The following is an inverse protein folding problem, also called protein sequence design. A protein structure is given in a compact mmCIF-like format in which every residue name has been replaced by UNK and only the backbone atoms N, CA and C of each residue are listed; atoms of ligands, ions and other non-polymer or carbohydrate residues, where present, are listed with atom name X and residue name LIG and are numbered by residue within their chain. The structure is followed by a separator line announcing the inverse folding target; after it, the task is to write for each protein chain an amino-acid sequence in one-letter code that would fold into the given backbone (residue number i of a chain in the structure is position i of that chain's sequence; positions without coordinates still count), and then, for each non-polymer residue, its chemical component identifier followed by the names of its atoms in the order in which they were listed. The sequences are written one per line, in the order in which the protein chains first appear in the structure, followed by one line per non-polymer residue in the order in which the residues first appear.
data_IF_527480281056
#
_entry.id   IF_527480281056
#
_cell.length_a   1.000
_cell.length_b   1.000
_cell.length_c   1.000
_cell.angle_alpha   90.00
_cell.angle_beta   90.00
_cell.angle_gamma   90.00
#
_symmetry.space_group_name_H-M   'P 1'
#
loop_
_entity.id
_entity.type
_entity.pdbx_description
1 polymer ?
#
# COMPACT_ATOMS: atom_id res chain seq x y z
N UNK A 1 -16.33 -50.47 32.58
CA UNK A 1 -16.70 -50.45 31.05
C UNK A 1 -15.40 -49.29 30.12
N UNK A 2 -14.22 -50.13 29.06
CA UNK A 2 -13.43 -49.27 28.93
C UNK A 2 -13.70 -48.62 27.40
N UNK A 3 -13.18 -47.52 27.01
CA UNK A 3 -13.46 -46.36 26.11
C UNK A 3 -12.35 -45.83 25.98
N UNK A 4 -12.06 -46.83 24.24
CA UNK A 4 -10.91 -46.85 24.08
C UNK A 4 -10.47 -45.87 22.95
N UNK A 5 -9.85 -44.72 23.22
CA UNK A 5 -9.16 -43.52 22.13
C UNK A 5 -8.42 -43.88 21.07
N UNK A 6 -9.13 -43.88 19.96
CA UNK A 6 -8.34 -43.70 18.59
C UNK A 6 -7.13 -43.28 18.12
N UNK A 7 -6.42 -43.20 18.46
CA UNK A 7 -5.28 -41.95 17.62
C UNK A 7 -5.32 -42.68 15.74
N UNK A 8 -5.43 -41.12 14.99
CA UNK A 8 -5.73 -41.33 13.80
C UNK A 8 -4.18 -40.49 13.10
N UNK A 9 -3.19 -41.32 13.17
CA UNK A 9 -2.19 -40.50 12.58
C UNK A 9 -2.46 -40.72 11.13
N UNK A 10 -2.26 -39.51 10.36
CA UNK A 10 -2.29 -39.43 9.21
C UNK A 10 -0.43 -38.90 8.84
N UNK A 11 0.16 -40.15 7.96
CA UNK A 11 1.04 -39.46 7.05
C UNK A 11 1.16 -39.29 6.14
N UNK A 12 1.24 -37.68 6.16
CA UNK A 12 1.48 -36.84 4.81
C UNK A 12 2.75 -37.45 3.72
N UNK A 13 2.28 -37.98 3.12
CA UNK A 13 3.93 -37.92 1.76
C UNK A 13 3.41 -36.75 0.94
N UNK A 14 4.46 -36.38 0.76
CA UNK A 14 5.03 -34.89 -0.60
C UNK A 14 4.73 -35.67 -1.69
N UNK A 15 3.90 -35.08 -2.11
CA UNK A 15 3.58 -35.26 -3.89
C UNK A 15 4.28 -34.00 -4.57
N UNK A 16 5.17 -34.12 -5.33
CA UNK A 16 6.09 -33.40 -6.24
C UNK A 16 4.56 -33.18 -7.57
N UNK A 17 4.11 -32.19 -7.78
CA UNK A 17 3.01 -31.63 -8.81
C UNK A 17 3.81 -30.34 -8.99
N UNK A 18 4.25 -29.99 -10.55
CA UNK A 18 4.78 -28.92 -10.87
C UNK A 18 4.08 -27.54 -10.90
N UNK A 19 4.55 -26.35 -9.78
CA UNK A 19 4.40 -25.39 -10.28
C UNK A 19 4.56 -24.29 -11.82
N UNK A 20 4.14 -24.92 -12.43
CA UNK A 20 3.66 -23.66 -13.73
C UNK A 20 3.49 -22.79 -13.95
N UNK A 21 4.25 -21.53 -13.99
CA UNK A 21 4.11 -19.98 -13.94
C UNK A 21 3.16 -19.77 -15.22
N UNK A 22 2.08 -18.86 -14.85
CA UNK A 22 1.16 -18.74 -16.12
C UNK A 22 2.31 -17.89 -16.91
N UNK A 23 2.24 -18.31 -18.06
CA UNK A 23 3.01 -17.97 -19.44
C UNK A 23 2.69 -16.79 -19.91
N UNK A 24 3.17 -15.56 -20.29
CA UNK A 24 3.46 -15.17 -21.68
C UNK A 24 1.99 -14.38 -22.50
N UNK A 25 1.82 -13.18 -21.94
CA UNK A 25 1.60 -12.29 -23.38
C UNK A 25 2.48 -11.57 -23.84
N UNK A 26 2.38 -11.78 -25.43
CA UNK A 26 2.98 -11.80 -25.91
C UNK A 26 3.76 -10.39 -25.88
N UNK A 27 5.10 -10.04 -25.98
CA UNK A 27 6.14 -8.58 -25.87
C UNK A 27 6.73 -8.51 -27.64
N UNK A 28 6.35 -7.77 -28.14
CA UNK A 28 6.50 -7.45 -29.76
C UNK A 28 7.77 -6.61 -29.46
N UNK A 29 9.03 -6.93 -30.26
CA UNK A 29 10.25 -6.69 -29.83
C UNK A 29 10.62 -5.00 -30.69
N UNK A 30 11.07 -4.70 -29.96
CA UNK A 30 11.60 -3.63 -30.23
C UNK A 30 13.57 -3.27 -29.89
N UNK A 31 14.38 -3.60 -30.37
CA UNK A 31 15.72 -3.69 -30.20
C UNK A 31 16.04 -2.07 -30.11
N UNK A 32 16.85 -1.57 -29.41
CA UNK A 32 17.72 -0.55 -29.76
C UNK A 32 18.48 0.18 -28.78
N UNK A 33 19.59 0.04 -29.64
CA UNK A 33 21.43 -0.13 -29.40
C UNK A 33 21.37 1.04 -27.67
N UNK A 34 22.08 0.30 -26.54
CA UNK A 34 22.62 0.69 -25.43
C UNK A 34 23.96 1.77 -26.09
N UNK A 35 23.72 2.74 -25.67
CA UNK A 35 24.78 3.95 -25.63
C UNK A 35 24.80 4.59 -24.37
N UNK A 36 25.54 3.59 -23.44
CA UNK A 36 26.17 4.57 -21.99
C UNK A 36 26.51 6.10 -22.35
N UNK A 37 25.92 6.41 -21.34
CA UNK A 37 26.83 8.25 -21.32
C UNK A 37 26.15 8.33 -20.10
N UNK A 38 26.88 8.00 -19.04
CA UNK A 38 26.44 8.76 -17.33
C UNK A 38 26.77 10.40 -17.33
N UNK A 39 25.18 10.53 -17.16
CA UNK A 39 25.47 12.16 -16.55
C UNK A 39 24.13 12.15 -15.38
N UNK A 40 24.87 12.61 -14.26
CA UNK A 40 24.32 12.70 -13.39
C UNK A 40 23.30 13.99 -13.04
N UNK A 41 21.76 13.42 -13.65
CA UNK A 41 20.57 13.96 -13.73
C UNK A 41 20.33 14.00 -11.78
N UNK A 42 20.36 15.13 -11.15
CA UNK A 42 20.03 15.83 -10.33
C UNK A 42 17.98 15.32 -9.83
N UNK A 43 17.45 14.67 -9.24
CA UNK A 43 16.61 14.19 -8.82
C UNK A 43 15.18 14.98 -8.67
N UNK A 44 15.20 16.21 -9.61
CA UNK A 44 14.26 16.97 -9.40
C UNK A 44 12.85 17.12 -9.62
N UNK A 45 12.58 16.16 -10.82
CA UNK A 45 11.44 15.33 -11.59
C UNK A 45 10.02 14.72 -10.34
N UNK A 46 10.42 14.05 -9.24
CA UNK A 46 9.67 13.81 -8.03
C UNK A 46 9.32 14.79 -7.22
N UNK A 47 9.88 15.88 -7.13
CA UNK A 47 9.61 16.41 -6.25
C UNK A 47 8.52 17.96 -6.64
N UNK A 48 8.13 17.76 -7.60
CA UNK A 48 6.82 19.23 -8.24
C UNK A 48 5.87 18.04 -8.23
N UNK A 49 5.50 17.20 -8.34
CA UNK A 49 4.54 15.86 -8.00
C UNK A 49 3.81 15.84 -6.76
N UNK A 50 5.18 15.77 -5.85
CA UNK A 50 4.83 15.59 -3.96
C UNK A 50 4.72 17.18 -3.89
N UNK A 51 4.95 18.23 -4.55
CA UNK A 51 4.46 19.60 -3.90
C UNK A 51 2.97 19.65 -4.32
N UNK A 52 2.63 19.42 -5.46
CA UNK A 52 1.38 19.61 -6.24
C UNK A 52 0.40 18.55 -5.06
N UNK A 53 0.58 17.48 -4.14
CA UNK A 53 -0.39 16.60 -3.80
C UNK A 53 -0.23 17.24 -2.31
N UNK A 54 1.03 17.95 -1.80
CA UNK A 54 1.17 18.67 -0.29
C UNK A 54 0.18 19.96 -0.72
N UNK A 55 0.51 20.57 -1.81
CA UNK A 55 -0.68 22.17 -2.33
C UNK A 55 -1.72 21.44 -1.55
N UNK A 56 -2.79 20.55 -2.32
CA UNK A 56 -3.71 20.06 -2.21
C UNK A 56 -3.86 19.79 -0.63
N UNK A 57 -3.04 19.11 0.05
CA UNK A 57 -3.20 18.88 1.99
C UNK A 57 -3.46 20.36 2.14
N UNK A 58 -2.85 21.06 1.47
CA UNK A 58 -2.14 22.08 2.99
C UNK A 58 -4.02 23.34 2.43
N UNK A 59 -4.36 23.12 1.03
CA UNK A 59 -5.54 23.86 0.53
C UNK A 59 -6.61 22.94 1.73
N UNK A 60 -6.89 21.80 2.46
CA UNK A 60 -7.70 21.35 3.09
C UNK A 60 -7.53 21.56 4.55
N UNK A 61 -6.66 22.86 5.32
CA UNK A 61 -6.16 23.33 6.37
C UNK A 61 -7.26 24.61 6.64
N UNK A 62 -7.00 24.87 5.31
CA UNK A 62 -8.17 26.43 5.51
C UNK A 62 -9.47 26.78 5.76
N UNK A 63 -9.81 25.10 5.75
CA UNK A 63 -11.31 24.98 5.36
C UNK A 63 -11.63 24.28 6.81
N UNK A 64 -10.84 23.58 7.80
CA UNK A 64 -10.99 23.37 8.93
C UNK A 64 -11.02 24.17 9.98
N UNK A 65 -12.68 24.68 10.42
CA UNK A 65 -12.98 25.51 11.33
C UNK A 65 -13.42 24.80 12.46
N UNK A 66 -12.33 24.76 13.92
CA UNK A 66 -12.91 24.29 15.23
C UNK A 66 -13.84 23.45 15.56
N UNK A 67 -13.78 22.18 15.06
CA UNK A 67 -14.92 21.44 15.57
C UNK A 67 -14.54 19.99 16.40
N UNK A 68 -15.32 19.92 17.69
CA UNK A 68 -14.95 19.08 19.00
C UNK A 68 -15.01 17.84 18.92
N UNK A 69 -15.36 17.45 17.23
CA UNK A 69 -15.63 15.71 17.09
C UNK A 69 -14.21 15.18 17.12
N UNK A 70 -14.70 13.62 18.01
CA UNK A 70 -13.91 12.64 18.42
C UNK A 70 -14.23 11.97 16.91
N UNK A 71 -12.68 11.72 16.34
CA UNK A 71 -12.53 10.49 15.18
C UNK A 71 -12.05 9.11 15.98
N UNK A 72 -12.81 8.55 15.40
CA UNK A 72 -12.44 7.42 15.78
C UNK A 72 -11.70 6.37 14.47
N UNK A 73 -10.37 6.32 14.06
CA UNK A 73 -10.01 6.06 12.55
C UNK A 73 -9.51 4.98 12.51
N UNK A 74 -9.89 3.80 11.38
CA UNK A 74 -9.33 2.72 10.79
C UNK A 74 -8.60 3.24 9.66
N UNK A 75 -7.07 2.73 9.59
CA UNK A 75 -5.97 2.88 8.87
C UNK A 75 -5.96 1.16 8.36
N UNK A 76 -5.65 1.16 6.70
CA UNK A 76 -6.03 0.42 6.23
C UNK A 76 -4.39 0.38 5.22
N UNK A 77 -3.60 0.08 5.35
CA UNK A 77 -2.67 -0.27 4.53
C UNK A 77 -2.73 -1.63 4.10
N UNK A 78 -2.21 -1.22 2.38
CA UNK A 78 -1.68 -2.46 1.49
C UNK A 78 -0.62 -3.02 2.13
N UNK A 79 0.65 -3.93 1.45
CA UNK A 79 1.68 -4.38 1.79
C UNK A 79 2.41 -4.22 0.57
N UNK A 80 2.32 -4.54 -0.56
CA UNK A 80 3.46 -4.52 -1.75
C UNK A 80 3.42 -3.10 -2.00
N UNK A 81 4.30 -3.01 -2.67
CA UNK A 81 4.67 -1.25 -3.51
C UNK A 81 4.03 -0.14 -2.46
N UNK A 82 3.53 -0.81 -1.01
CA UNK A 82 3.14 0.17 -0.35
C UNK A 82 3.64 0.00 0.96
N UNK A 83 3.76 -1.28 1.72
CA UNK A 83 5.08 -0.96 3.12
C UNK A 83 6.17 -1.77 2.63
N UNK A 84 6.22 -2.51 1.74
CA UNK A 84 7.45 -3.36 0.93
C UNK A 84 7.39 -3.15 -0.19
N UNK A 85 8.95 -2.65 -0.44
CA UNK A 85 9.57 -2.92 -2.15
C UNK A 85 9.71 -3.65 -3.08
N UNK A 86 7.87 -4.58 -3.32
CA UNK A 86 8.30 -5.66 -4.10
C UNK A 86 8.98 -5.01 -5.75
N UNK A 87 8.39 -4.17 -6.28
CA UNK A 87 8.67 -4.33 -7.40
C UNK A 87 9.94 -3.99 -7.74
N UNK A 88 10.42 -3.13 -6.84
CA UNK A 88 12.23 -2.67 -6.68
C UNK A 88 12.77 -3.64 -6.59
N UNK A 89 12.53 -4.96 -6.01
CA UNK A 89 13.26 -6.12 -5.37
C UNK A 89 13.08 -6.76 -6.96
N UNK A 90 12.30 -7.13 -6.73
CA UNK A 90 12.14 -8.08 -8.32
C UNK A 90 12.65 -7.05 -9.66
N UNK A 91 12.49 -6.44 -9.58
CA UNK A 91 13.29 -5.77 -11.04
C UNK A 91 15.16 -5.69 -10.56
N UNK A 92 14.95 -5.40 -9.38
CA UNK A 92 16.51 -5.97 -8.94
C UNK A 92 17.26 -7.39 -8.73
N UNK A 93 16.41 -8.43 -9.63
CA UNK A 93 16.18 -9.75 -9.66
C UNK A 93 16.35 -10.49 -8.12
N UNK A 94 16.13 -10.00 -7.06
CA UNK A 94 15.75 -10.38 -5.37
C UNK A 94 14.18 -10.91 -5.69
N UNK A 95 14.28 -12.50 -5.10
CA UNK A 95 13.34 -12.99 -4.82
C UNK A 95 13.24 -13.88 -3.15
N UNK A 96 11.77 -13.88 -2.98
CA UNK A 96 11.78 -14.73 -1.65
C UNK A 96 12.78 -16.07 -1.49
N UNK A 97 12.93 -16.98 -2.55
CA UNK A 97 13.64 -18.03 -2.57
C UNK A 97 15.06 -17.93 -3.46
N UNK A 98 15.35 -16.86 -3.40
CA UNK A 98 16.53 -16.33 -4.63
C UNK A 98 17.95 -16.03 -3.36
N UNK A 99 18.95 -15.39 -3.53
CA UNK A 99 19.95 -14.97 -2.90
C UNK A 99 19.24 -13.79 -1.54
N UNK A 100 20.50 -13.99 -0.99
CA UNK A 100 19.74 -12.74 -0.08
C UNK A 100 20.62 -11.07 -0.77
N UNK A 101 19.87 -10.21 -0.37
CA UNK A 101 20.12 -8.66 -0.85
C UNK A 101 21.71 -8.67 -0.58
N UNK A 102 22.26 -7.68 -1.82
CA UNK A 102 23.70 -7.37 -1.64
C UNK A 102 24.05 -6.38 -0.82
N UNK A 103 24.57 -5.71 0.02
CA UNK A 103 25.03 -5.45 1.20
C UNK A 103 24.81 -3.86 0.75
N UNK A 104 24.84 -3.29 -0.28
CA UNK A 104 24.30 -2.04 -1.29
C UNK A 104 22.85 -1.78 -1.11
N UNK A 105 22.00 -2.62 -1.45
CA UNK A 105 20.52 -3.18 -1.37
C UNK A 105 20.16 -3.51 0.03
N UNK A 106 20.74 -4.02 0.55
CA UNK A 106 20.04 -4.03 2.14
C UNK A 106 20.62 -2.70 3.21
N UNK A 107 21.77 -1.84 2.92
CA UNK A 107 21.61 -0.44 3.40
C UNK A 107 20.41 0.41 3.12
N UNK A 108 19.79 0.31 1.75
CA UNK A 108 18.69 1.03 0.89
C UNK A 108 17.22 0.67 1.51
N UNK A 109 17.28 -0.85 1.97
CA UNK A 109 16.28 -1.44 2.49
C UNK A 109 15.83 -0.92 4.05
N UNK A 110 17.01 -1.06 4.87
CA UNK A 110 16.96 -0.67 5.79
C UNK A 110 16.75 0.50 6.57
N UNK A 111 17.43 1.79 5.81
CA UNK A 111 17.28 3.14 5.88
C UNK A 111 15.07 2.97 5.16
N UNK A 112 15.00 2.35 4.34
CA UNK A 112 13.54 2.56 3.70
C UNK A 112 12.76 1.97 5.54
N UNK A 113 12.76 0.99 5.88
CA UNK A 113 12.57 0.42 7.26
C UNK A 113 12.38 1.50 8.12
N UNK A 114 13.51 1.85 8.40
CA UNK A 114 13.11 3.06 9.31
C UNK A 114 11.76 4.08 9.35
N UNK A 115 11.39 4.07 7.91
CA UNK A 115 10.88 5.76 7.59
C UNK A 115 9.33 4.88 7.74
N UNK A 116 9.15 3.63 6.77
CA UNK A 116 7.71 2.78 7.55
C UNK A 116 7.60 2.32 8.47
N UNK A 117 8.60 1.82 9.60
CA UNK A 117 8.17 1.85 10.72
C UNK A 117 7.87 3.12 11.56
N UNK A 118 8.49 3.86 11.53
CA UNK A 118 7.26 5.99 11.89
C UNK A 118 6.17 5.70 11.64
N UNK A 119 6.33 5.69 10.20
CA UNK A 119 4.68 5.76 9.31
C UNK A 119 3.46 4.85 10.32
N UNK A 120 3.52 3.68 10.28
CA UNK A 120 3.45 3.08 11.03
C UNK A 120 3.05 3.19 12.79
N UNK A 121 4.01 3.57 13.08
CA UNK A 121 3.81 3.80 14.67
C UNK A 121 2.87 5.35 14.69
N UNK A 122 3.31 6.29 13.88
CA UNK A 122 2.92 7.38 13.95
C UNK A 122 0.90 6.65 13.44
N UNK A 123 0.64 6.40 12.45
CA UNK A 123 -0.53 6.22 12.39
C UNK A 123 -1.30 5.31 13.17
N UNK A 124 -0.81 4.50 14.34
CA UNK A 124 -0.99 3.55 15.15
C UNK A 124 -1.37 5.01 16.36
N UNK A 125 -1.19 5.91 16.59
CA UNK A 125 -1.46 6.93 17.46
C UNK A 125 -2.50 7.36 16.94
N UNK A 126 -3.37 7.32 16.12
CA UNK A 126 -3.82 8.46 16.00
C UNK A 126 -5.57 7.04 15.46
N UNK A 127 -5.40 6.02 15.22
CA UNK A 127 -6.06 4.73 14.70
C UNK A 127 -5.72 3.69 15.14
N UNK A 128 -6.89 2.58 14.56
CA UNK A 128 -6.38 0.93 14.57
C UNK A 128 -6.11 0.74 12.78
N UNK A 129 -4.79 0.45 13.33
CA UNK A 129 -4.01 0.21 11.73
C UNK A 129 -4.35 -1.52 11.46
N UNK A 130 -4.56 -2.13 9.89
CA UNK A 130 -4.86 -3.13 9.82
C UNK A 130 -3.87 -3.34 8.76
N UNK A 131 -3.21 -4.07 7.92
CA UNK A 131 -2.54 -4.41 6.68
C UNK A 131 -3.35 -5.37 6.20
N UNK A 132 -4.10 -5.17 4.76
CA UNK A 132 -4.58 -5.97 3.74
C UNK A 132 -3.59 -6.36 2.81
N UNK A 133 -2.97 -7.66 2.24
CA UNK A 133 -2.31 -7.74 1.15
C UNK A 133 -3.59 -8.82 0.41
N UNK A 134 -3.10 -8.97 -1.01
CA UNK A 134 -3.51 -10.34 -1.63
C UNK A 134 -2.76 -10.48 -2.15
N UNK A 135 -1.69 -10.90 -1.72
CA UNK A 135 -0.40 -12.22 -1.60
C UNK A 135 -0.87 -13.37 -0.66
N UNK A 136 -0.49 -14.35 -0.50
CA UNK A 136 -0.86 -15.40 0.45
C UNK A 136 -0.41 -15.36 1.65
N UNK A 137 -0.70 -15.90 2.24
CA UNK A 137 -0.54 -16.15 3.69
C UNK A 137 0.54 -16.50 4.11
N UNK A 138 1.71 -15.73 5.15
CA UNK A 138 2.87 -16.20 5.31
C UNK A 138 3.48 -15.31 4.45
N UNK A 139 3.37 -14.48 3.38
CA UNK A 139 3.98 -13.40 2.46
C UNK A 139 4.72 -12.59 3.32
N UNK A 140 3.80 -11.76 4.15
CA UNK A 140 3.98 -10.76 5.10
C UNK A 140 5.28 -11.08 6.03
N UNK A 141 5.23 -12.48 6.27
CA UNK A 141 6.72 -12.26 7.58
C UNK A 141 7.77 -13.03 7.09
N UNK A 142 7.89 -13.60 5.60
CA UNK A 142 8.90 -14.36 5.38
C UNK A 142 9.33 -12.87 4.38
N UNK A 143 8.91 -12.18 3.78
CA UNK A 143 9.68 -11.15 3.08
C UNK A 143 9.83 -10.26 4.05
N UNK A 144 9.41 -9.64 4.73
CA UNK A 144 9.86 -8.71 6.17
C UNK A 144 11.20 -9.26 6.68
N UNK A 145 11.34 -10.86 7.24
CA UNK A 145 12.17 -11.24 7.56
C UNK A 145 13.17 -11.53 6.91
N UNK A 146 13.57 -11.87 5.45
CA UNK A 146 14.42 -11.66 4.61
C UNK A 146 15.13 -10.48 4.44
N UNK A 147 13.77 -9.36 3.86
CA UNK A 147 14.62 -8.09 3.36
C UNK A 147 14.54 -6.79 4.48
N UNK A 148 13.39 -7.09 5.02
CA UNK A 148 13.29 -5.74 6.02
C UNK A 148 13.00 -6.24 7.27
N UNK A 149 14.01 -6.97 8.26
CA UNK A 149 13.91 -7.64 9.39
C UNK A 149 13.75 -6.57 10.66
N UNK A 150 13.88 -5.79 10.73
CA UNK A 150 13.37 -4.50 11.36
C UNK A 150 12.24 -4.30 11.89
N UNK A 151 11.00 -4.86 10.32
CA UNK A 151 9.76 -4.24 10.36
C UNK A 151 9.29 -5.47 10.69
N UNK A 152 9.78 -7.05 10.61
CA UNK A 152 8.95 -8.00 11.11
C UNK A 152 8.33 -7.89 12.51
N UNK A 153 8.96 -7.75 13.83
CA UNK A 153 8.35 -7.71 14.91
C UNK A 153 7.01 -6.46 14.72
N UNK A 154 7.55 -5.47 14.35
CA UNK A 154 6.49 -4.66 14.08
C UNK A 154 4.71 -4.54 13.20
N UNK A 155 5.28 -5.05 12.47
CA UNK A 155 4.33 -5.96 11.65
C UNK A 155 3.46 -6.90 12.02
N UNK A 156 4.06 -7.52 12.47
CA UNK A 156 3.64 -8.77 13.36
C UNK A 156 2.56 -8.38 14.82
N UNK A 157 2.63 -7.59 14.89
CA UNK A 157 1.70 -6.15 16.01
C UNK A 157 0.60 -6.22 15.65
N UNK A 158 0.24 -5.94 14.17
CA UNK A 158 -0.48 -5.11 13.78
C UNK A 158 -1.56 -6.24 13.27
N UNK A 159 -3.10 -6.19 13.00
CA UNK A 159 -3.71 -7.14 12.33
C UNK A 159 -3.66 -7.44 10.82
N UNK A 160 -3.38 -8.79 10.50
CA UNK A 160 -3.37 -8.56 8.95
C UNK A 160 -4.06 -9.58 8.22
N UNK A 161 -4.33 -9.44 7.33
CA UNK A 161 -5.55 -10.32 6.07
C UNK A 161 -4.52 -10.07 4.80
N UNK A 162 -4.11 -11.82 4.46
CA UNK A 162 -3.94 -12.20 3.19
C UNK A 162 -5.95 -12.32 2.27
N UNK A 163 -5.80 -11.61 1.64
CA UNK A 163 -7.44 -11.61 1.05
C UNK A 163 -7.20 -12.57 -0.10
N UNK A 164 -6.44 -12.96 -0.60
CA UNK A 164 -6.38 -14.32 -1.73
C UNK A 164 -6.75 -15.26 -0.53
N UNK A 165 -5.73 -15.49 0.19
CA UNK A 165 -5.66 -16.89 0.95
C UNK A 165 -7.38 -17.18 1.92
N UNK A 166 -7.87 -15.92 2.03
CA UNK A 166 -8.60 -16.07 3.10
C UNK A 166 -9.99 -16.43 1.41
N UNK A 167 -10.40 -15.86 0.50
CA UNK A 167 -10.92 -15.55 -0.43
C UNK A 167 -11.61 -16.56 -1.53
N UNK A 168 -10.47 -16.78 -2.04
CA UNK A 168 -9.76 -17.60 -3.17
C UNK A 168 -10.25 -19.14 -2.93
N UNK A 169 -10.12 -19.71 -1.59
CA UNK A 169 -10.81 -20.89 -1.35
C UNK A 169 -12.33 -20.53 -1.50
N UNK A 170 -13.08 -19.94 -1.08
CA UNK A 170 -14.52 -19.54 -1.28
C UNK A 170 -14.51 -19.70 -2.53
N UNK A 171 -14.05 -19.65 -3.62
CA UNK A 171 -14.62 -19.58 -5.32
C UNK A 171 -14.53 -18.00 -6.06
N UNK A 172 -14.39 -17.31 -5.10
CA UNK A 172 -13.63 -15.87 -5.28
C UNK A 172 -12.33 -16.19 -6.20
N UNK A 173 -12.31 -15.98 -7.31
CA UNK A 173 -11.00 -15.86 -8.28
C UNK A 173 -10.77 -14.30 -8.68
N UNK A 174 -11.00 -13.11 -8.66
CA UNK A 174 -10.90 -11.87 -8.82
C UNK A 174 -10.25 -11.29 -7.56
N UNK A 175 -8.85 -10.82 -8.10
CA UNK A 175 -8.34 -9.73 -6.73
C UNK A 175 -9.01 -8.84 -6.25
N UNK A 176 -9.51 -8.24 -7.74
CA UNK A 176 -10.32 -6.89 -7.07
C UNK A 176 -11.34 -7.15 -6.02
N UNK A 177 -12.40 -8.49 -5.63
CA UNK A 177 -13.30 -8.64 -5.30
C UNK A 177 -12.67 -9.43 -4.00
N UNK A 178 -11.39 -9.84 -4.07
CA UNK A 178 -10.62 -10.59 -2.48
C UNK A 178 -10.69 -9.28 -1.70
N UNK A 179 -9.95 -7.88 -1.96
CA UNK A 179 -9.68 -6.72 -1.50
C UNK A 179 -10.80 -6.51 -1.04
N UNK A 180 -11.85 -6.32 -1.57
CA UNK A 180 -13.15 -5.45 -1.75
C UNK A 180 -13.76 -6.47 -0.12
N UNK A 181 -13.78 -7.61 0.01
CA UNK A 181 -14.24 -8.66 0.59
C UNK A 181 -13.21 -8.55 2.15
N UNK A 182 -12.14 -8.40 1.96
CA UNK A 182 -11.20 -8.18 3.22
C UNK A 182 -11.45 -6.56 3.64
N UNK A 183 -11.40 -5.58 3.17
CA UNK A 183 -12.04 -4.34 3.59
C UNK A 183 -13.39 -4.48 3.84
N UNK A 184 -14.51 -5.10 3.22
CA UNK A 184 -15.89 -5.57 4.15
C UNK A 184 -15.33 -5.59 5.53
N UNK A 185 -15.03 -6.77 5.55
CA UNK A 185 -14.74 -7.52 6.89
C UNK A 185 -14.30 -6.69 7.90
N UNK A 186 -13.27 -5.75 7.35
CA UNK A 186 -12.11 -4.72 8.31
C UNK A 186 -12.85 -3.33 8.71
N UNK A 187 -13.81 -3.19 7.95
CA UNK A 187 -14.89 -1.94 8.03
C UNK A 187 -15.80 -1.95 8.76
N UNK A 188 -16.43 -3.11 8.50
CA UNK A 188 -17.41 -3.88 9.59
C UNK A 188 -17.20 -4.07 10.53
N UNK A 189 -16.12 -4.80 11.41
CA UNK A 189 -15.67 -5.34 12.18
C UNK A 189 -15.55 -3.85 13.09
N UNK A 190 -14.54 -3.31 12.56
CA UNK A 190 -14.30 -1.33 13.15
C UNK A 190 -15.62 -0.47 14.11
N UNK A 191 -16.44 -0.58 12.55
CA UNK A 191 -17.63 0.13 12.72
C UNK A 191 -18.77 -0.78 14.20
N UNK A 192 -18.82 -2.17 14.37
CA UNK A 192 -19.30 -2.71 15.52
C UNK A 192 -18.41 -2.53 16.38
N UNK A 193 -17.54 -2.78 16.89
CA UNK A 193 -16.57 -2.01 17.96
C UNK A 193 -16.38 -0.31 18.26
N UNK A 194 -16.31 0.47 17.80
CA UNK A 194 -16.64 1.94 17.87
C UNK A 194 -18.22 2.00 18.42
N UNK A 195 -19.00 1.66 19.07
CA UNK A 195 -19.81 2.10 19.82
C UNK A 195 -20.20 3.12 20.13
N UNK A 196 -21.08 4.16 19.05
CA UNK A 196 -20.87 5.59 18.96
C UNK A 196 -22.14 5.99 19.60
N UNK A 197 -22.06 6.36 21.33
CA UNK A 197 -23.28 6.79 21.95
C UNK A 197 -23.19 8.53 21.53
N UNK A 198 -22.79 9.28 20.91
CA UNK A 198 -22.55 10.54 20.89
C UNK A 198 -22.70 10.53 19.09
N UNK A 199 -24.06 11.24 18.81
CA UNK A 199 -24.11 11.68 17.63
C UNK A 199 -23.19 12.80 16.90
N UNK A 200 -22.12 13.35 17.68
CA UNK A 200 -21.06 14.02 17.18
C UNK A 200 -19.73 13.31 16.46
N UNK A 201 -19.63 11.52 17.03
CA UNK A 201 -18.69 11.35 16.65
C UNK A 201 -18.55 10.72 15.14
N UNK A 202 -17.51 10.77 14.46
CA UNK A 202 -16.98 10.74 13.09
C UNK A 202 -16.28 9.16 13.15
N UNK A 203 -16.41 8.07 12.25
CA UNK A 203 -15.75 7.31 11.70
C UNK A 203 -14.42 7.55 10.26
N UNK A 204 -13.54 7.81 10.71
CA UNK A 204 -12.47 7.81 9.52
C UNK A 204 -11.88 6.61 9.22
N UNK A 205 -12.43 6.02 7.49
CA UNK A 205 -11.29 4.97 6.92
C UNK A 205 -10.48 5.82 6.26
N UNK A 206 -9.62 5.25 6.29
CA UNK A 206 -8.35 5.47 5.71
C UNK A 206 -7.36 4.55 4.94
N UNK A 207 -7.41 4.68 3.58
CA UNK A 207 -7.11 3.98 2.63
C UNK A 207 -5.84 3.94 2.07
N UNK A 208 -4.45 3.21 2.19
CA UNK A 208 -3.29 3.26 1.35
C UNK A 208 -3.04 2.69 1.03
N UNK A 209 -2.67 2.48 -0.58
CA UNK A 209 -2.54 1.48 -1.44
C UNK A 209 -1.70 2.19 -2.82
N UNK A 210 -1.39 1.34 -3.27
CA UNK A 210 -0.38 1.76 -4.86
C UNK A 210 -1.53 1.04 -5.83
N UNK A 211 -2.48 0.45 -5.70
CA UNK A 211 -3.38 0.32 -6.50
C UNK A 211 -4.64 0.71 -6.54
N UNK A 212 -5.51 0.68 -7.80
CA UNK A 212 -6.79 1.41 -7.74
C UNK A 212 -7.94 0.43 -6.88
N UNK A 213 -7.30 -1.00 -6.55
CA UNK A 213 -8.10 -2.04 -5.91
C UNK A 213 -8.36 -1.68 -4.46
N UNK A 214 -7.27 -0.89 -3.75
CA UNK A 214 -7.33 -0.62 -2.81
C UNK A 214 -8.76 0.59 -2.41
N UNK A 215 -8.44 1.62 -3.62
CA UNK A 215 -8.97 2.88 -3.45
C UNK A 215 -10.68 2.68 -3.37
N UNK A 216 -10.64 1.87 -5.07
CA UNK A 216 -12.37 1.49 -4.80
C UNK A 216 -13.03 0.70 -4.00
N UNK A 217 -12.07 -0.42 -3.38
CA UNK A 217 -12.88 -0.73 -2.62
C UNK A 217 -12.94 -0.32 -0.88
N UNK A 218 -12.09 0.49 -1.06
CA UNK A 218 -12.66 1.54 0.58
C UNK A 218 -13.88 2.06 0.07
N UNK A 219 -13.83 3.31 -0.89
CA UNK A 219 -14.89 3.59 -1.67
C UNK A 219 -16.20 2.97 -1.44
N UNK A 220 -16.48 1.78 -2.45
CA UNK A 220 -17.67 0.81 -2.53
C UNK A 220 -18.13 0.62 -0.61
N UNK A 221 -17.24 0.07 -0.08
CA UNK A 221 -18.07 -0.60 1.72
C UNK A 221 -18.64 0.54 2.23
N UNK A 222 -17.10 1.51 1.70
CA UNK A 222 -18.44 2.90 3.05
C UNK A 222 -19.34 3.64 1.95
N UNK A 223 -19.43 3.48 1.16
CA UNK A 223 -21.01 3.64 0.29
C UNK A 223 -21.92 3.03 0.94
N UNK A 224 -21.46 1.95 0.96
CA UNK A 224 -22.46 0.87 1.16
C UNK A 224 -23.29 0.94 2.65
N UNK A 225 -22.58 1.44 3.73
CA UNK A 225 -22.60 1.80 5.26
C UNK A 225 -23.16 3.13 5.19
N UNK A 226 -23.96 3.81 4.10
CA UNK A 226 -24.44 5.45 4.02
C UNK A 226 -25.47 5.44 5.30
N UNK A 227 -25.99 4.99 6.03
CA UNK A 227 -26.39 5.14 6.75
C UNK A 227 -25.69 5.80 8.25
N UNK A 228 -24.36 5.67 8.68
CA UNK A 228 -23.47 5.65 9.30
C UNK A 228 -22.91 7.20 8.84
N UNK A 229 -22.07 7.51 10.17
CA UNK A 229 -21.73 8.82 10.09
C UNK A 229 -19.87 8.38 9.59
N UNK A 230 -19.93 7.90 8.58
CA UNK A 230 -18.49 7.47 8.16
C UNK A 230 -17.97 8.48 6.26
N UNK A 231 -16.67 8.55 7.00
CA UNK A 231 -15.51 9.53 6.05
C UNK A 231 -14.61 7.72 5.48
N UNK A 232 -14.46 8.34 4.11
CA UNK A 232 -13.56 7.55 3.07
C UNK A 232 -13.24 8.56 2.89
N UNK A 233 -11.70 8.00 3.17
CA UNK A 233 -10.33 8.63 2.58
C UNK A 233 -9.37 7.73 1.89
N UNK A 234 -9.54 7.94 0.44
CA UNK A 234 -8.22 6.97 -0.06
C UNK A 234 -7.10 7.92 -0.43
N UNK A 235 -5.85 6.80 -0.15
CA UNK A 235 -4.65 7.83 -0.55
C UNK A 235 -3.72 6.59 -1.63
N UNK A 236 -4.14 6.71 -3.05
CA UNK A 236 -3.55 5.76 -3.73
C UNK A 236 -1.98 6.22 -3.93
N UNK A 237 -1.29 5.47 -3.71
CA UNK A 237 0.70 5.68 -3.84
C UNK A 237 0.75 5.33 -5.48
N UNK A 238 1.86 5.27 -6.04
CA UNK A 238 2.61 5.96 -7.28
C UNK A 238 2.66 3.66 -7.54
N UNK A 239 2.28 3.56 -8.63
CA UNK A 239 2.35 1.98 -8.59
C UNK A 239 3.53 1.71 -9.38
N UNK A 240 4.13 0.53 -8.94
CA UNK A 240 5.81 -0.21 -8.92
C UNK A 240 6.92 1.01 -8.82
N UNK A 241 6.73 1.78 -7.53
CA UNK A 241 7.87 2.89 -7.18
C UNK A 241 8.78 2.22 -7.13
N UNK A 242 9.77 3.14 -7.22
CA UNK A 242 11.11 2.91 -6.45
C UNK A 242 11.40 2.89 -5.16
N UNK A 243 12.27 2.96 -4.27
CA UNK A 243 12.26 3.02 -3.33
C UNK A 243 12.48 4.54 -2.43
N UNK A 244 13.03 5.39 -3.39
CA UNK A 244 13.29 6.52 -3.22
C UNK A 244 11.53 7.25 -3.03
N UNK A 245 11.17 6.66 -3.93
CA UNK A 245 9.52 7.05 -4.57
C UNK A 245 9.01 6.83 -2.94
N UNK A 246 8.62 5.40 -2.56
CA UNK A 246 7.87 5.33 -1.63
C UNK A 246 8.47 5.81 -0.24
N UNK A 247 9.95 6.39 0.12
CA UNK A 247 10.41 7.13 1.19
C UNK A 247 9.74 8.28 1.17
N UNK A 248 9.38 9.44 -0.28
CA UNK A 248 9.22 10.48 -0.13
C UNK A 248 6.84 10.32 0.22
N UNK A 249 6.81 9.27 -0.67
CA UNK A 249 5.23 9.09 -0.26
C UNK A 249 5.48 8.76 1.38
N UNK A 250 6.13 7.69 2.40
CA UNK A 250 5.74 7.61 3.89
C UNK A 250 5.87 9.08 4.41
N UNK A 251 6.82 10.19 3.96
CA UNK A 251 7.48 11.13 4.68
C UNK A 251 5.85 12.24 4.34
N UNK A 252 5.51 12.46 3.02
CA UNK A 252 4.26 12.98 2.87
C UNK A 252 3.05 12.61 3.91
N UNK A 253 2.87 11.66 3.74
CA UNK A 253 1.69 10.34 4.71
C UNK A 253 1.53 11.48 6.06
N UNK A 254 3.01 11.32 6.55
CA UNK A 254 3.48 11.57 7.94
C UNK A 254 2.98 12.85 8.34
N UNK A 255 3.70 13.70 7.65
CA UNK A 255 3.31 15.18 7.39
C UNK A 255 1.89 15.13 7.36
N UNK A 256 0.76 14.67 6.43
CA UNK A 256 0.01 15.25 6.34
C UNK A 256 -1.39 14.55 6.91
N UNK A 257 -0.82 13.36 7.91
CA UNK A 257 -2.28 12.56 8.44
C UNK A 257 -3.22 12.69 9.63
N UNK A 258 -2.19 14.13 10.24
CA UNK A 258 -3.62 14.46 11.16
C UNK A 258 -4.81 15.26 10.40
N UNK A 259 -4.16 16.09 9.44
CA UNK A 259 -4.84 16.64 8.67
C UNK A 259 -5.96 16.35 7.77
N UNK A 260 -5.41 14.99 6.93
CA UNK A 260 -6.23 14.09 6.18
C UNK A 260 -7.39 13.58 7.15
N UNK A 261 -7.02 12.89 8.69
CA UNK A 261 -8.04 12.17 9.82
C UNK A 261 -8.53 13.68 10.02
N UNK A 262 -8.31 14.76 10.63
CA UNK A 262 -9.46 16.22 10.87
C UNK A 262 -10.19 16.59 9.74
N UNK A 263 -9.99 16.35 8.56
CA UNK A 263 -11.03 16.89 7.17
C UNK A 263 -12.44 16.62 7.49
N UNK A 264 -13.04 17.02 7.32
CA UNK A 264 -15.01 16.87 7.56
C UNK A 264 -15.50 16.35 5.99
N UNK A 265 -14.79 14.73 5.67
CA UNK A 265 -15.39 14.23 4.32
C UNK A 265 -14.70 13.37 3.77
N UNK A 266 -15.05 13.21 2.83
CA UNK A 266 -14.71 11.99 1.77
C UNK A 266 -13.45 12.46 1.47
N UNK A 267 -11.90 11.96 1.45
CA UNK A 267 -10.83 12.54 0.34
C UNK A 267 -10.55 11.26 -0.72
N UNK A 268 -10.53 11.46 -1.65
CA UNK A 268 -9.81 10.96 -2.80
C UNK A 268 -8.40 11.35 -3.63
N UNK A 269 -7.42 11.22 -3.12
CA UNK A 269 -6.12 11.38 -3.22
C UNK A 269 -5.42 10.54 -3.97
N UNK A 270 -4.77 11.18 -5.02
CA UNK A 270 -3.33 10.27 -5.75
C UNK A 270 -2.38 11.03 -5.78
N UNK A 271 -0.85 10.38 -5.87
CA UNK A 271 0.35 10.53 -5.68
C UNK A 271 0.59 10.18 -7.19
N UNK A 272 1.06 10.95 -7.92
CA UNK A 272 1.55 10.90 -9.04
C UNK A 272 2.45 11.03 -9.66
N UNK A 273 3.27 10.87 -10.40
CA UNK A 273 4.86 10.95 -10.69
C UNK A 273 4.55 12.15 -12.22
N UNK A 274 4.70 13.05 -12.03
CA UNK A 274 4.61 13.83 -13.46
C UNK A 274 5.98 13.37 -14.60
N UNK A 275 5.53 13.23 -15.95
CA UNK A 275 6.43 13.20 -16.87
C UNK A 275 6.21 14.48 -17.71
N UNK A 276 7.32 15.50 -17.07
CA UNK A 276 7.46 16.32 -18.16
C UNK A 276 7.71 15.93 -19.44
N UNK A 277 7.03 15.88 -20.75
CA UNK A 277 7.36 15.54 -22.32
C UNK A 277 8.52 16.80 -22.37
N UNK A 278 9.61 16.63 -22.44
CA UNK A 278 10.92 17.53 -22.99
C UNK A 278 10.67 17.93 -24.31
N UNK A 279 9.26 18.07 -25.21
CA UNK A 279 8.80 18.10 -26.14
C UNK A 279 8.98 19.30 -26.81
N UNK A 280 9.30 20.73 -26.17
CA UNK A 280 9.53 22.09 -26.04
C UNK A 280 11.07 23.05 -26.84
N UNK A 281 11.62 21.99 -26.68
CA UNK A 281 12.93 22.42 -27.08
C UNK A 281 13.76 22.41 -29.35
N UNK A 282 12.96 22.65 -29.42
CA UNK A 282 13.06 23.08 -31.06
C UNK A 282 12.02 23.82 -31.60
N UNK A 283 12.35 25.07 -31.22
CA UNK A 283 11.05 26.00 -32.27
C UNK A 283 12.51 26.69 -32.74
N UNK A 284 13.13 26.47 -33.21
CA UNK A 284 14.40 27.62 -34.17
C UNK A 284 13.08 28.57 -35.06
N UNK A 285 13.66 29.57 -34.18
CA UNK A 285 13.21 30.93 -35.41
C UNK A 285 13.97 30.71 -36.25
N UNK A 286 13.66 31.02 -38.02
CA UNK A 286 14.09 31.17 -38.91
C UNK A 286 14.32 32.51 -38.81
N UNK A 287 15.60 32.86 -39.09
CA UNK A 287 15.98 34.47 -39.75
C UNK A 287 16.05 34.76 -40.56
N UNK A 288 15.03 35.50 -40.80
CA UNK A 288 15.07 36.22 -42.87
C UNK A 288 16.05 37.19 -42.97
N UNK A 289 16.69 37.13 -43.56
CA UNK A 289 17.42 37.64 -44.54
C UNK A 289 16.98 38.66 -45.27
#
# INVERSE_FOLDING_TARGET
MSNKSRHFTQKLQPTNEDLESPSDVDDERLSDSMTTTSDGGSSTYAQDSFDDAFAHIQEIRDQSSHSIHRHESLLIFDYDDTLFPTSFLAQNGYKLDGPDASPEIQAILDEYSKIVERTLLDARQHGRVVVVTNAESGWISLTAQKFMPRLGHLLSSFPSISARSTYEPLGISNPFEWKLKAFESVIYEHHQMVSIPDALARINVLSFGDSIHERDAAHQVCASLSSSPLFCKSIKFIERPDVAQLTKQHVLIRDSLVKVIEHEGTLDLCIECQHISTDNANASTPLNA
#
